data_IF_977660700773
#
_entry.id   IF_977660700773
#
_cell.length_a   1.000
_cell.length_b   1.000
_cell.length_c   1.000
_cell.angle_alpha   90.00
_cell.angle_beta   90.00
_cell.angle_gamma   90.00
#
_symmetry.space_group_name_H-M   'P 1'
#
loop_
_entity.id
_entity.type
_entity.pdbx_description
1 polymer ?
2 non-polymer ?
3 non-polymer ?
4 non-polymer ?
5 water ?
#
# COMPACT_ATOMS: atom_id res chain seq x y z
N UNK A 7 -12.83 28.41 -14.81
CA UNK A 7 -11.95 27.52 -14.06
C UNK A 7 -10.48 27.92 -14.19
N UNK A 8 -9.73 27.16 -14.98
CA UNK A 8 -8.29 27.40 -15.21
C UNK A 8 -7.82 26.40 -16.28
N UNK A 9 -6.59 26.55 -16.76
CA UNK A 9 -6.11 25.65 -17.80
C UNK A 9 -4.94 24.78 -17.33
N UNK A 10 -4.78 23.64 -17.98
CA UNK A 10 -3.62 22.78 -17.77
C UNK A 10 -2.35 23.48 -18.26
N UNK A 11 -1.22 23.20 -17.59
CA UNK A 11 0.07 23.76 -17.99
C UNK A 11 0.38 23.38 -19.43
N UNK A 12 1.06 24.28 -20.14
CA UNK A 12 1.39 24.08 -21.56
C UNK A 12 2.29 22.86 -21.76
N UNK A 13 3.28 22.70 -20.89
CA UNK A 13 4.15 21.53 -20.98
C UNK A 13 3.37 20.22 -20.81
N UNK A 14 2.32 20.24 -20.02
CA UNK A 14 1.48 19.06 -19.89
C UNK A 14 0.67 18.83 -21.16
N UNK A 15 -0.02 19.87 -21.61
CA UNK A 15 -0.79 19.81 -22.85
C UNK A 15 0.09 19.35 -24.01
N UNK A 16 1.35 19.77 -24.02
CA UNK A 16 2.25 19.40 -25.11
C UNK A 16 2.38 17.89 -25.32
N UNK A 17 2.24 17.12 -24.24
CA UNK A 17 2.52 15.69 -24.30
C UNK A 17 1.28 14.83 -24.09
N UNK A 18 0.26 15.41 -23.47
CA UNK A 18 -0.92 14.64 -23.09
C UNK A 18 -2.21 15.35 -23.48
N UNK A 19 -3.22 14.55 -23.81
CA UNK A 19 -4.59 15.04 -23.90
C UNK A 19 -5.32 14.60 -22.64
N UNK A 20 -5.80 15.57 -21.87
CA UNK A 20 -6.44 15.28 -20.59
C UNK A 20 -7.86 14.83 -20.81
N UNK A 21 -8.36 14.00 -19.90
CA UNK A 21 -9.69 13.41 -20.04
C UNK A 21 -10.43 13.38 -18.71
N UNK A 22 -11.30 12.38 -18.54
CA UNK A 22 -12.24 12.33 -17.42
C UNK A 22 -11.58 12.15 -16.06
N UNK A 23 -12.26 12.66 -15.03
CA UNK A 23 -11.82 12.43 -13.65
C UNK A 23 -12.05 10.98 -13.30
N UNK A 24 -11.11 10.37 -12.58
CA UNK A 24 -11.25 8.97 -12.17
C UNK A 24 -11.49 8.90 -10.66
N UNK A 25 -10.99 9.90 -9.94
CA UNK A 25 -11.16 10.00 -8.50
C UNK A 25 -10.70 11.35 -7.97
N UNK A 26 -11.17 11.73 -6.78
CA UNK A 26 -10.76 12.99 -6.17
C UNK A 26 -10.92 12.97 -4.65
N UNK A 31 -6.83 14.79 -6.79
CA UNK A 31 -7.63 14.33 -7.92
C UNK A 31 -6.80 13.52 -8.94
N UNK A 32 -7.41 12.49 -9.50
CA UNK A 32 -6.77 11.67 -10.52
C UNK A 32 -7.56 11.72 -11.83
N UNK A 33 -6.88 12.05 -12.91
CA UNK A 33 -7.54 12.14 -14.22
C UNK A 33 -6.99 11.14 -15.23
N UNK A 34 -7.87 10.64 -16.08
CA UNK A 34 -7.47 9.85 -17.22
C UNK A 34 -6.81 10.79 -18.24
N UNK A 35 -5.74 10.35 -18.87
CA UNK A 35 -5.11 11.12 -19.94
C UNK A 35 -4.58 10.22 -21.03
N UNK A 36 -4.31 10.78 -22.20
CA UNK A 36 -3.73 10.03 -23.31
C UNK A 36 -2.38 10.61 -23.66
N UNK A 37 -1.34 9.77 -23.64
CA UNK A 37 -0.03 10.21 -24.08
C UNK A 37 -0.01 10.33 -25.60
N UNK A 38 0.32 11.52 -26.11
CA UNK A 38 0.26 11.77 -27.55
C UNK A 38 1.19 10.84 -28.34
N UNK A 39 2.42 10.72 -27.85
CA UNK A 39 3.46 9.96 -28.51
C UNK A 39 3.01 8.52 -28.80
N UNK A 40 2.28 7.91 -27.86
CA UNK A 40 1.93 6.51 -27.96
C UNK A 40 0.44 6.25 -28.18
N UNK A 41 -0.36 7.28 -27.98
CA UNK A 41 -1.81 7.13 -27.99
C UNK A 41 -2.28 6.14 -26.94
N UNK A 42 -1.50 5.95 -25.89
CA UNK A 42 -1.87 5.05 -24.80
C UNK A 42 -2.40 5.82 -23.58
N UNK A 43 -3.23 5.15 -22.79
CA UNK A 43 -3.82 5.77 -21.61
C UNK A 43 -2.84 5.84 -20.43
N UNK A 44 -2.93 6.92 -19.66
CA UNK A 44 -2.17 7.07 -18.42
C UNK A 44 -3.10 7.67 -17.40
N UNK A 45 -2.65 7.70 -16.14
CA UNK A 45 -3.40 8.40 -15.11
C UNK A 45 -2.56 9.57 -14.62
N UNK A 46 -3.19 10.71 -14.40
CA UNK A 46 -2.46 11.88 -13.94
C UNK A 46 -3.01 12.37 -12.61
N UNK A 47 -2.15 12.31 -11.59
CA UNK A 47 -2.53 12.74 -10.25
C UNK A 47 -2.22 14.22 -10.12
N UNK A 48 -3.25 15.00 -9.78
CA UNK A 48 -3.07 16.42 -9.64
C UNK A 48 -3.05 16.82 -8.16
N UNK A 49 -1.92 17.36 -7.73
CA UNK A 49 -1.77 17.81 -6.34
C UNK A 49 -1.74 19.34 -6.29
N UNK A 50 -2.74 19.92 -5.64
CA UNK A 50 -2.82 21.37 -5.52
C UNK A 50 -1.72 21.90 -4.61
N UNK A 51 -1.09 22.99 -5.04
CA UNK A 51 0.01 23.58 -4.27
C UNK A 51 -0.51 24.36 -3.05
N UNK A 64 3.11 21.13 0.88
CA UNK A 64 2.88 20.40 -0.38
C UNK A 64 4.20 19.93 -1.00
N UNK A 65 5.11 20.86 -1.22
CA UNK A 65 6.39 20.58 -1.86
C UNK A 65 7.13 19.41 -1.24
N UNK A 66 7.11 19.35 0.10
CA UNK A 66 7.86 18.31 0.82
C UNK A 66 7.34 16.92 0.48
N UNK A 67 6.03 16.70 0.70
CA UNK A 67 5.42 15.41 0.42
C UNK A 67 5.54 15.00 -1.05
N UNK A 68 5.48 15.98 -1.96
CA UNK A 68 5.56 15.71 -3.38
C UNK A 68 6.98 15.35 -3.79
N UNK A 69 7.94 16.10 -3.27
CA UNK A 69 9.36 15.83 -3.54
C UNK A 69 9.77 14.42 -3.14
N UNK A 70 9.29 13.95 -2.00
CA UNK A 70 9.67 12.62 -1.51
C UNK A 70 8.93 11.53 -2.30
N UNK A 71 7.64 11.74 -2.49
CA UNK A 71 6.85 10.82 -3.28
C UNK A 71 7.55 10.52 -4.62
N UNK A 72 7.90 11.58 -5.34
CA UNK A 72 8.58 11.45 -6.63
C UNK A 72 9.93 10.72 -6.56
N UNK A 73 10.75 11.11 -5.61
CA UNK A 73 12.09 10.54 -5.47
C UNK A 73 12.01 9.06 -5.11
N UNK A 74 10.98 8.71 -4.34
CA UNK A 74 10.75 7.31 -3.99
C UNK A 74 10.28 6.49 -5.19
N UNK A 75 9.26 6.99 -5.87
CA UNK A 75 8.73 6.25 -7.02
C UNK A 75 9.79 6.04 -8.10
N UNK A 76 10.60 7.07 -8.33
CA UNK A 76 11.65 6.97 -9.34
C UNK A 76 12.65 5.85 -9.03
N UNK A 77 12.96 5.65 -7.76
CA UNK A 77 14.02 4.72 -7.40
C UNK A 77 13.53 3.29 -7.21
N UNK A 78 12.23 3.12 -7.01
CA UNK A 78 11.68 1.79 -6.75
C UNK A 78 11.35 1.07 -8.05
N UNK A 79 11.55 -0.24 -8.05
CA UNK A 79 11.25 -1.06 -9.23
C UNK A 79 10.68 -2.41 -8.84
N UNK A 80 9.35 -2.50 -8.77
CA UNK A 80 8.68 -3.73 -8.34
C UNK A 80 7.33 -3.81 -9.02
N UNK A 81 6.91 -5.02 -9.43
CA UNK A 81 5.67 -5.21 -10.18
C UNK A 81 4.42 -4.79 -9.40
N UNK A 82 4.50 -4.81 -8.06
CA UNK A 82 3.33 -4.47 -7.25
C UNK A 82 3.44 -3.07 -6.66
N UNK A 83 4.31 -2.25 -7.25
CA UNK A 83 4.41 -0.84 -6.88
C UNK A 83 4.31 0.05 -8.12
N UNK A 84 3.41 1.02 -8.07
CA UNK A 84 3.14 1.92 -9.20
C UNK A 84 4.42 2.63 -9.66
N UNK A 85 4.52 2.84 -10.97
CA UNK A 85 5.68 3.57 -11.51
C UNK A 85 5.30 4.98 -11.95
N UNK A 86 6.25 5.89 -11.83
CA UNK A 86 6.05 7.24 -12.31
C UNK A 86 6.50 7.36 -13.76
N UNK A 87 5.71 8.06 -14.56
CA UNK A 87 6.02 8.19 -15.98
C UNK A 87 6.51 9.59 -16.30
N UNK A 88 6.03 10.58 -15.56
CA UNK A 88 6.38 11.96 -15.83
C UNK A 88 5.98 12.84 -14.68
N UNK A 89 6.51 14.05 -14.63
CA UNK A 89 6.21 14.98 -13.54
C UNK A 89 6.18 16.42 -14.05
N UNK A 90 5.16 17.16 -13.66
CA UNK A 90 5.07 18.57 -14.01
C UNK A 90 4.83 19.42 -12.77
N UNK A 91 5.77 20.33 -12.52
CA UNK A 91 5.69 21.28 -11.41
C UNK A 91 5.29 22.66 -11.93
N UNK A 92 4.02 23.01 -11.76
CA UNK A 92 3.48 24.24 -12.29
C UNK A 92 2.60 24.93 -11.25
N UNK A 93 1.50 25.53 -11.69
CA UNK A 93 0.53 26.11 -10.76
C UNK A 93 0.18 25.05 -9.72
N UNK A 94 0.05 23.82 -10.20
CA UNK A 94 -0.15 22.66 -9.34
C UNK A 94 0.88 21.62 -9.72
N UNK A 95 0.94 20.55 -8.94
CA UNK A 95 1.81 19.43 -9.25
C UNK A 95 1.05 18.41 -10.09
N UNK A 96 1.70 17.86 -11.11
CA UNK A 96 1.10 16.79 -11.90
C UNK A 96 2.00 15.56 -11.90
N UNK A 97 1.47 14.45 -11.44
CA UNK A 97 2.23 13.21 -11.45
C UNK A 97 1.60 12.23 -12.42
N UNK A 98 2.34 11.87 -13.47
CA UNK A 98 1.83 10.94 -14.48
C UNK A 98 2.17 9.50 -14.11
N UNK A 99 1.15 8.67 -13.96
CA UNK A 99 1.35 7.29 -13.56
C UNK A 99 0.76 6.31 -14.55
N UNK A 100 1.16 5.05 -14.41
CA UNK A 100 0.48 3.95 -15.06
C UNK A 100 -1.01 4.01 -14.77
N UNK A 101 -1.83 3.72 -15.77
CA UNK A 101 -3.25 3.62 -15.55
C UNK A 101 -3.57 2.21 -15.07
N UNK A 102 -4.26 2.12 -13.94
CA UNK A 102 -4.66 0.83 -13.42
C UNK A 102 -6.15 0.68 -13.70
N UNK A 103 -6.46 -0.12 -14.71
CA UNK A 103 -7.81 -0.18 -15.27
C UNK A 103 -8.85 -0.70 -14.29
N UNK A 104 -8.41 -1.56 -13.37
CA UNK A 104 -9.30 -2.11 -12.36
C UNK A 104 -9.74 -1.13 -11.28
N UNK A 105 -9.07 0.01 -11.19
CA UNK A 105 -9.42 1.00 -10.19
C UNK A 105 -9.00 0.60 -8.79
N UNK A 106 -9.61 1.23 -7.78
CA UNK A 106 -9.20 1.07 -6.40
C UNK A 106 -9.81 -0.13 -5.69
N UNK A 107 -9.03 -0.77 -4.83
CA UNK A 107 -9.52 -1.89 -4.04
C UNK A 107 -10.74 -1.46 -3.22
N UNK A 108 -10.72 -0.20 -2.78
CA UNK A 108 -11.83 0.39 -2.02
C UNK A 108 -13.20 0.05 -2.63
N UNK A 109 -13.34 0.22 -3.94
CA UNK A 109 -14.63 0.00 -4.59
C UNK A 109 -15.10 -1.45 -4.48
N UNK A 110 -14.19 -2.35 -4.14
CA UNK A 110 -14.53 -3.77 -4.03
C UNK A 110 -15.05 -4.14 -2.65
N UNK A 111 -14.82 -3.28 -1.67
CA UNK A 111 -15.10 -3.62 -0.28
C UNK A 111 -16.06 -2.65 0.40
N UNK A 112 -16.44 -1.60 -0.32
CA UNK A 112 -17.38 -0.62 0.22
C UNK A 112 -18.78 -1.23 0.26
N UNK A 113 -19.65 -0.70 1.13
CA UNK A 113 -21.01 -1.21 1.25
C UNK A 113 -21.09 -2.66 1.68
N UNK A 114 -20.17 -3.07 2.54
CA UNK A 114 -20.11 -4.45 3.03
C UNK A 114 -19.91 -5.48 1.94
N UNK A 115 -19.49 -5.01 0.76
CA UNK A 115 -19.08 -5.95 -0.27
C UNK A 115 -17.87 -6.70 0.25
N UNK A 116 -17.80 -7.98 -0.08
CA UNK A 116 -16.67 -8.78 0.37
C UNK A 116 -16.11 -9.58 -0.79
N UNK A 117 -14.80 -9.75 -0.78
CA UNK A 117 -14.13 -10.55 -1.78
C UNK A 117 -14.14 -11.99 -1.32
N UNK A 118 -14.21 -12.93 -2.27
CA UNK A 118 -14.08 -14.33 -1.91
C UNK A 118 -12.68 -14.55 -1.36
N UNK A 119 -12.56 -15.48 -0.42
CA UNK A 119 -11.31 -15.66 0.30
C UNK A 119 -10.13 -15.87 -0.64
N UNK A 120 -10.33 -16.61 -1.72
CA UNK A 120 -9.24 -16.91 -2.63
C UNK A 120 -8.74 -15.65 -3.33
N UNK A 121 -9.65 -14.71 -3.55
CA UNK A 121 -9.28 -13.44 -4.15
C UNK A 121 -8.53 -12.58 -3.13
N UNK A 122 -9.06 -12.52 -1.91
CA UNK A 122 -8.38 -11.83 -0.83
C UNK A 122 -6.92 -12.27 -0.79
N UNK A 123 -6.71 -13.58 -0.92
CA UNK A 123 -5.37 -14.14 -0.76
C UNK A 123 -4.42 -13.72 -1.87
N UNK A 124 -4.94 -13.68 -3.09
CA UNK A 124 -4.13 -13.30 -4.24
C UNK A 124 -3.71 -11.83 -4.14
N UNK A 125 -4.66 -10.99 -3.75
CA UNK A 125 -4.37 -9.58 -3.58
C UNK A 125 -3.45 -9.35 -2.39
N UNK A 126 -3.73 -10.04 -1.27
CA UNK A 126 -2.96 -9.79 -0.06
C UNK A 126 -1.52 -10.23 -0.23
N UNK A 127 -1.32 -11.35 -0.90
CA UNK A 127 0.01 -11.84 -1.22
C UNK A 127 0.83 -10.77 -1.93
N UNK A 128 0.22 -10.08 -2.89
CA UNK A 128 0.93 -9.08 -3.67
C UNK A 128 1.18 -7.83 -2.82
N UNK A 129 0.21 -7.49 -1.96
CA UNK A 129 0.39 -6.38 -1.02
C UNK A 129 1.59 -6.67 -0.14
N UNK A 130 1.67 -7.90 0.36
CA UNK A 130 2.77 -8.31 1.22
C UNK A 130 4.09 -8.18 0.49
N UNK A 131 4.13 -8.64 -0.75
CA UNK A 131 5.35 -8.56 -1.55
C UNK A 131 5.76 -7.10 -1.74
N UNK A 132 4.80 -6.23 -2.00
CA UNK A 132 5.10 -4.82 -2.20
C UNK A 132 5.65 -4.19 -0.91
N UNK A 133 4.99 -4.45 0.21
CA UNK A 133 5.41 -3.84 1.46
C UNK A 133 6.73 -4.44 1.93
N UNK A 134 6.91 -5.74 1.73
CA UNK A 134 8.20 -6.35 2.01
C UNK A 134 9.29 -5.64 1.20
N UNK A 135 9.01 -5.38 -0.06
CA UNK A 135 9.99 -4.76 -0.93
C UNK A 135 10.30 -3.33 -0.45
N UNK A 136 9.26 -2.60 -0.04
CA UNK A 136 9.46 -1.28 0.56
C UNK A 136 10.40 -1.33 1.76
N UNK A 137 10.10 -2.20 2.71
CA UNK A 137 10.89 -2.29 3.94
C UNK A 137 12.34 -2.68 3.71
N UNK A 138 12.59 -3.64 2.82
CA UNK A 138 13.95 -4.01 2.40
C UNK A 138 14.69 -2.80 1.86
N UNK A 139 13.95 -1.91 1.20
CA UNK A 139 14.52 -0.71 0.62
C UNK A 139 14.48 0.52 1.52
N UNK A 140 14.23 0.31 2.81
CA UNK A 140 14.24 1.41 3.77
C UNK A 140 13.13 2.44 3.57
N UNK A 141 12.00 2.00 3.06
CA UNK A 141 10.86 2.89 2.93
C UNK A 141 9.65 2.37 3.69
N UNK A 142 8.97 3.26 4.39
CA UNK A 142 7.73 2.89 5.06
C UNK A 142 6.57 3.79 4.60
N UNK A 143 5.51 3.16 4.11
CA UNK A 143 4.44 3.85 3.40
C UNK A 143 3.63 4.75 4.35
N UNK A 144 3.26 4.19 5.50
CA UNK A 144 2.58 4.91 6.60
C UNK A 144 1.13 5.28 6.38
N UNK A 145 0.58 5.04 5.19
CA UNK A 145 -0.81 5.43 4.96
C UNK A 145 -1.53 4.43 4.06
N UNK A 146 -1.24 3.15 4.24
CA UNK A 146 -1.83 2.10 3.41
C UNK A 146 -3.31 1.92 3.69
N UNK A 147 -4.14 2.09 2.67
CA UNK A 147 -5.59 1.91 2.79
C UNK A 147 -6.14 1.32 1.49
N UNK A 148 -7.37 0.81 1.53
CA UNK A 148 -7.91 0.21 0.31
C UNK A 148 -7.90 1.16 -0.90
N UNK A 149 -7.94 2.47 -0.66
CA UNK A 149 -7.92 3.43 -1.77
C UNK A 149 -6.52 3.66 -2.38
N UNK A 150 -5.48 3.13 -1.73
CA UNK A 150 -4.11 3.25 -2.25
C UNK A 150 -3.64 1.93 -2.82
N UNK A 151 -4.56 0.98 -2.90
CA UNK A 151 -4.27 -0.29 -3.56
C UNK A 151 -5.02 -0.35 -4.89
N UNK A 152 -4.28 -0.44 -5.99
CA UNK A 152 -4.87 -0.38 -7.32
C UNK A 152 -4.89 -1.74 -8.01
N UNK A 153 -5.96 -1.98 -8.76
CA UNK A 153 -6.14 -3.24 -9.50
C UNK A 153 -5.84 -3.03 -10.99
N UNK A 154 -5.15 -3.99 -11.61
CA UNK A 154 -4.68 -3.84 -12.99
C UNK A 154 -5.75 -4.09 -14.04
N UNK A 155 -6.85 -4.71 -13.65
CA UNK A 155 -7.94 -4.95 -14.60
C UNK A 155 -9.26 -5.19 -13.88
N UNK A 156 -10.32 -5.34 -14.65
CA UNK A 156 -11.65 -5.52 -14.10
C UNK A 156 -11.91 -6.99 -13.77
N UNK A 157 -11.05 -7.87 -14.27
CA UNK A 157 -11.08 -9.27 -13.87
C UNK A 157 -10.69 -9.34 -12.40
N UNK A 158 -11.28 -10.27 -11.65
CA UNK A 158 -10.97 -10.35 -10.24
C UNK A 158 -9.64 -11.04 -10.01
N UNK A 159 -9.19 -11.84 -10.97
CA UNK A 159 -7.82 -12.31 -10.97
C UNK A 159 -6.97 -11.28 -11.71
N UNK A 160 -6.18 -10.52 -10.96
CA UNK A 160 -5.39 -9.46 -11.56
C UNK A 160 -4.24 -9.04 -10.65
N UNK A 161 -3.36 -8.20 -11.18
CA UNK A 161 -2.25 -7.69 -10.41
C UNK A 161 -2.69 -6.47 -9.61
N UNK A 162 -2.05 -6.24 -8.47
CA UNK A 162 -2.29 -5.01 -7.74
C UNK A 162 -1.00 -4.19 -7.64
N UNK A 163 -1.13 -2.88 -7.53
CA UNK A 163 0.03 -2.05 -7.20
C UNK A 163 -0.34 -1.11 -6.07
N UNK A 164 0.62 -0.86 -5.19
CA UNK A 164 0.48 0.15 -4.15
C UNK A 164 0.84 1.49 -4.72
N UNK A 165 0.17 2.54 -4.26
CA UNK A 165 0.43 3.89 -4.71
C UNK A 165 0.26 4.91 -3.56
N UNK A 166 0.41 6.20 -3.88
CA UNK A 166 0.23 7.30 -2.91
C UNK A 166 1.26 7.30 -1.77
N UNK A 167 2.49 7.64 -2.12
CA UNK A 167 3.60 7.59 -1.19
C UNK A 167 3.89 8.95 -0.53
N UNK A 168 2.89 9.83 -0.51
CA UNK A 168 3.09 11.17 0.01
C UNK A 168 3.40 11.23 1.49
N UNK A 169 2.92 10.23 2.23
CA UNK A 169 3.14 10.19 3.67
C UNK A 169 4.30 9.29 4.05
N UNK A 170 5.02 8.79 3.05
CA UNK A 170 6.09 7.83 3.29
C UNK A 170 7.23 8.43 4.08
N UNK A 171 8.01 7.56 4.72
CA UNK A 171 9.22 7.97 5.40
C UNK A 171 10.39 7.15 4.91
N UNK A 172 11.58 7.74 4.93
CA UNK A 172 12.79 7.03 4.55
C UNK A 172 13.56 6.64 5.81
N UNK A 173 13.75 5.34 6.00
CA UNK A 173 14.43 4.84 7.20
C UNK A 173 15.87 5.33 7.29
N UNK A 175 17.19 5.76 12.15
CA UNK A 175 17.53 6.01 13.55
C UNK A 175 18.88 6.73 13.66
N UNK A 176 19.36 7.25 12.53
CA UNK A 176 20.69 7.84 12.48
C UNK A 176 20.94 8.86 13.58
N UNK A 177 19.91 9.63 13.95
CA UNK A 177 20.04 10.61 15.04
C UNK A 177 20.39 9.90 16.35
N UNK A 178 19.54 8.94 16.72
CA UNK A 178 19.73 8.17 17.93
C UNK A 178 21.09 7.47 17.97
N UNK A 179 21.46 6.83 16.87
CA UNK A 179 22.74 6.11 16.81
C UNK A 179 23.88 7.07 17.14
N UNK A 180 23.86 8.23 16.50
CA UNK A 180 24.86 9.26 16.77
C UNK A 180 24.78 9.67 18.24
N UNK A 181 23.57 9.94 18.71
CA UNK A 181 23.37 10.32 20.10
C UNK A 181 23.99 9.30 21.05
N UNK A 182 23.90 8.02 20.69
CA UNK A 182 24.47 6.95 21.49
C UNK A 182 25.99 6.99 21.51
N UNK A 183 26.59 7.34 20.37
CA UNK A 183 28.02 7.55 20.31
C UNK A 183 28.30 8.97 20.82
N UNK A 184 28.45 9.10 22.13
CA UNK A 184 28.62 10.41 22.72
C UNK A 184 28.78 10.34 24.21
N UNK A 185 28.92 11.51 24.84
CA UNK A 185 29.10 11.58 26.28
C UNK A 185 27.82 11.12 26.98
N UNK A 186 27.79 9.84 27.38
CA UNK A 186 26.59 9.22 27.96
C UNK A 186 26.21 9.98 29.23
N UNK A 187 27.23 10.59 29.85
CA UNK A 187 27.09 11.39 31.04
C UNK A 187 25.85 12.28 31.05
N UNK A 188 25.55 12.90 29.92
CA UNK A 188 24.50 13.92 29.85
C UNK A 188 23.21 13.42 29.17
N UNK A 189 23.20 12.17 28.74
CA UNK A 189 22.06 11.63 27.99
C UNK A 189 20.78 11.53 28.85
N UNK A 190 19.66 12.03 28.32
CA UNK A 190 18.40 12.05 29.05
C UNK A 190 17.73 10.68 29.13
N UNK A 191 17.11 10.36 30.27
CA UNK A 191 16.47 9.06 30.51
C UNK A 191 15.59 8.65 29.34
N UNK A 192 14.74 9.56 28.87
CA UNK A 192 13.77 9.18 27.85
C UNK A 192 14.45 8.77 26.56
N UNK A 193 15.62 9.31 26.29
CA UNK A 193 16.35 8.91 25.10
C UNK A 193 16.81 7.45 25.23
N UNK A 194 17.35 7.10 26.39
CA UNK A 194 17.79 5.74 26.65
C UNK A 194 16.62 4.77 26.62
N UNK A 195 15.47 5.23 27.14
CA UNK A 195 14.27 4.40 27.10
C UNK A 195 13.82 4.16 25.65
N UNK A 196 13.91 5.17 24.80
CA UNK A 196 13.47 5.00 23.42
C UNK A 196 14.31 3.95 22.65
N UNK A 197 15.49 3.62 23.16
CA UNK A 197 16.33 2.64 22.47
C UNK A 197 15.62 1.29 22.34
N UNK A 198 14.84 0.93 23.35
CA UNK A 198 14.14 -0.35 23.35
C UNK A 198 13.24 -0.56 22.14
N UNK A 199 12.65 0.51 21.62
CA UNK A 199 11.66 0.36 20.56
C UNK A 199 12.09 0.93 19.20
N UNK A 200 13.19 1.65 19.17
CA UNK A 200 13.60 2.27 17.91
C UNK A 200 13.73 1.23 16.79
N UNK A 201 13.49 1.66 15.56
CA UNK A 201 13.71 0.82 14.39
C UNK A 201 12.54 -0.10 14.09
N UNK A 202 11.40 0.17 14.72
CA UNK A 202 10.20 -0.63 14.45
C UNK A 202 9.07 0.21 13.84
N UNK A 203 9.42 1.38 13.30
CA UNK A 203 8.41 2.20 12.63
C UNK A 203 7.71 1.49 11.49
N UNK A 204 8.42 0.59 10.82
CA UNK A 204 7.88 -0.14 9.68
C UNK A 204 6.67 -0.99 10.09
N UNK A 205 6.57 -1.30 11.37
CA UNK A 205 5.47 -2.13 11.85
C UNK A 205 4.10 -1.47 11.62
N UNK A 206 4.05 -0.13 11.51
CA UNK A 206 2.76 0.49 11.20
C UNK A 206 2.15 -0.01 9.89
N UNK A 207 3.00 -0.29 8.90
CA UNK A 207 2.50 -0.82 7.62
C UNK A 207 1.86 -2.20 7.79
N UNK A 208 2.44 -3.01 8.68
CA UNK A 208 1.91 -4.34 8.91
C UNK A 208 0.58 -4.26 9.65
N UNK A 209 0.44 -3.31 10.56
CA UNK A 209 -0.87 -3.04 11.17
C UNK A 209 -1.90 -2.68 10.09
N UNK A 210 -1.55 -1.74 9.22
CA UNK A 210 -2.44 -1.33 8.13
C UNK A 210 -2.84 -2.52 7.25
N UNK A 211 -1.87 -3.39 6.96
CA UNK A 211 -2.16 -4.56 6.13
C UNK A 211 -3.17 -5.47 6.82
N UNK A 212 -3.06 -5.56 8.14
CA UNK A 212 -3.98 -6.39 8.91
C UNK A 212 -5.39 -5.85 8.85
N UNK A 213 -5.52 -4.53 8.97
CA UNK A 213 -6.83 -3.91 8.89
C UNK A 213 -7.42 -4.11 7.51
N UNK A 214 -6.61 -3.89 6.47
CA UNK A 214 -7.05 -4.09 5.10
C UNK A 214 -7.49 -5.54 4.89
N UNK A 215 -6.70 -6.49 5.37
CA UNK A 215 -7.03 -7.91 5.23
C UNK A 215 -8.35 -8.22 5.95
N UNK A 216 -8.51 -7.68 7.15
CA UNK A 216 -9.73 -7.86 7.94
C UNK A 216 -10.95 -7.42 7.12
N UNK A 217 -10.85 -6.22 6.56
CA UNK A 217 -11.91 -5.65 5.74
C UNK A 217 -12.21 -6.45 4.48
N UNK A 218 -11.18 -6.96 3.80
CA UNK A 218 -11.39 -7.72 2.57
C UNK A 218 -12.10 -9.03 2.89
N UNK A 219 -11.64 -9.71 3.94
CA UNK A 219 -12.20 -10.99 4.33
C UNK A 219 -13.65 -10.89 4.81
N UNK A 220 -13.95 -9.83 5.54
CA UNK A 220 -15.21 -9.76 6.29
C UNK A 220 -16.21 -8.77 5.69
N UNK A 221 -15.72 -7.79 4.95
CA UNK A 221 -16.57 -6.77 4.38
C UNK A 221 -16.90 -5.67 5.37
N UNK A 222 -16.29 -5.74 6.55
CA UNK A 222 -16.48 -4.68 7.54
C UNK A 222 -15.19 -4.39 8.31
N UNK A 223 -15.06 -3.15 8.81
CA UNK A 223 -13.87 -2.67 9.55
C UNK A 223 -13.74 -3.27 10.95
N UNK A 224 -12.52 -3.59 11.36
CA UNK A 224 -12.23 -4.20 12.68
C UNK A 224 -12.56 -3.22 13.80
N UNK A 225 -12.30 -1.94 13.55
CA UNK A 225 -12.54 -0.91 14.54
C UNK A 225 -13.42 0.16 13.93
N UNK A 226 -14.52 0.49 14.61
CA UNK A 226 -15.37 1.62 14.23
C UNK A 226 -16.33 1.97 15.35
N UNK A 227 -16.96 3.13 15.24
CA UNK A 227 -17.87 3.59 16.28
C UNK A 227 -19.30 3.10 16.05
N UNK A 228 -19.48 2.23 15.06
CA UNK A 228 -20.80 1.71 14.70
C UNK A 228 -21.33 0.67 15.67
N UNK A 229 -22.46 1.02 16.30
CA UNK A 229 -23.14 0.13 17.24
C UNK A 229 -22.23 -0.34 18.38
N UNK A 230 -21.61 0.63 19.05
CA UNK A 230 -20.69 0.33 20.15
C UNK A 230 -20.44 1.61 20.95
N UNK A 231 -20.10 1.45 22.22
CA UNK A 231 -19.92 2.59 23.11
C UNK A 231 -18.46 2.82 23.46
N UNK A 232 -17.60 1.87 23.10
CA UNK A 232 -16.16 2.05 23.29
C UNK A 232 -15.61 2.98 22.20
N UNK A 233 -14.82 3.96 22.60
CA UNK A 233 -14.23 4.89 21.63
C UNK A 233 -13.36 4.13 20.63
N UNK A 234 -13.28 4.66 19.42
CA UNK A 234 -12.45 4.07 18.37
C UNK A 234 -11.03 3.92 18.88
N UNK A 235 -10.53 4.97 19.52
CA UNK A 235 -9.17 4.97 20.06
C UNK A 235 -8.97 3.85 21.06
N UNK A 236 -9.92 3.66 21.97
CA UNK A 236 -9.80 2.63 22.98
C UNK A 236 -9.82 1.24 22.34
N UNK A 237 -10.63 1.07 21.30
CA UNK A 237 -10.66 -0.18 20.56
C UNK A 237 -9.28 -0.49 20.01
N UNK A 238 -8.69 0.49 19.33
CA UNK A 238 -7.40 0.32 18.67
C UNK A 238 -6.25 0.02 19.64
N UNK A 239 -6.07 0.85 20.66
CA UNK A 239 -4.95 0.63 21.58
C UNK A 239 -5.12 -0.65 22.39
N UNK A 240 -6.37 -1.07 22.62
CA UNK A 240 -6.61 -2.34 23.31
C UNK A 240 -6.41 -3.51 22.36
N UNK A 241 -6.58 -3.25 21.06
CA UNK A 241 -6.48 -4.29 20.06
C UNK A 241 -7.74 -5.12 19.97
N UNK A 242 -8.81 -4.65 20.60
CA UNK A 242 -10.08 -5.37 20.62
C UNK A 242 -10.95 -5.04 19.42
N UNK A 243 -10.74 -5.77 18.33
CA UNK A 243 -11.52 -5.57 17.13
C UNK A 243 -12.92 -6.14 17.30
N UNK A 244 -13.86 -5.63 16.52
CA UNK A 244 -15.23 -6.10 16.52
C UNK A 244 -15.36 -7.42 15.80
N UNK A 245 -15.45 -8.50 16.55
CA UNK A 245 -15.58 -9.83 15.94
C UNK A 245 -17.03 -10.28 15.81
N UNK A 246 -17.51 -10.39 14.57
CA UNK A 246 -18.88 -10.82 14.30
C UNK A 246 -18.90 -12.23 13.73
N UNK A 247 -19.11 -13.23 14.61
CA UNK A 247 -19.00 -14.65 14.26
C UNK A 247 -19.79 -15.04 13.03
N UNK A 248 -20.97 -14.45 12.85
CA UNK A 248 -21.79 -14.76 11.68
C UNK A 248 -20.97 -14.58 10.42
N UNK A 249 -20.36 -13.40 10.28
CA UNK A 249 -19.64 -13.05 9.07
C UNK A 249 -18.42 -13.94 8.87
N UNK A 250 -17.68 -14.13 9.96
CA UNK A 250 -16.41 -14.86 9.91
C UNK A 250 -16.58 -16.38 9.80
N UNK A 251 -17.78 -16.86 10.09
CA UNK A 251 -18.07 -18.28 9.95
C UNK A 251 -17.69 -18.74 8.55
N UNK A 252 -17.91 -17.86 7.58
CA UNK A 252 -17.64 -18.17 6.18
C UNK A 252 -16.15 -18.27 5.85
N UNK A 253 -15.29 -17.77 6.73
CA UNK A 253 -13.87 -17.65 6.44
C UNK A 253 -12.99 -18.70 7.13
N UNK A 254 -11.97 -19.17 6.42
CA UNK A 254 -11.06 -20.16 6.99
C UNK A 254 -10.42 -19.68 8.30
N UNK A 255 -10.04 -20.64 9.14
CA UNK A 255 -9.38 -20.33 10.41
C UNK A 255 -7.96 -19.85 10.17
N UNK A 256 -7.35 -20.31 9.07
CA UNK A 256 -6.02 -19.86 8.67
C UNK A 256 -5.99 -18.36 8.36
N UNK A 257 -6.97 -17.90 7.58
CA UNK A 257 -7.06 -16.48 7.24
C UNK A 257 -7.18 -15.65 8.50
N UNK A 258 -8.12 -16.01 9.36
CA UNK A 258 -8.35 -15.27 10.58
C UNK A 258 -7.11 -15.28 11.48
N UNK A 259 -6.40 -16.41 11.53
CA UNK A 259 -5.20 -16.50 12.34
C UNK A 259 -4.17 -15.45 11.91
N UNK A 260 -4.00 -15.26 10.60
CA UNK A 260 -3.03 -14.29 10.12
C UNK A 260 -3.43 -12.86 10.50
N UNK A 261 -4.71 -12.54 10.36
CA UNK A 261 -5.20 -11.24 10.79
C UNK A 261 -4.80 -11.00 12.23
N UNK A 262 -5.04 -11.99 13.09
CA UNK A 262 -4.75 -11.84 14.51
C UNK A 262 -3.28 -11.54 14.76
N UNK A 263 -2.40 -12.09 13.93
CA UNK A 263 -0.96 -11.88 14.12
C UNK A 263 -0.51 -10.51 13.61
N UNK A 264 -1.33 -9.90 12.78
CA UNK A 264 -1.03 -8.58 12.22
C UNK A 264 -1.62 -7.47 13.07
N UNK A 265 -2.78 -7.74 13.68
CA UNK A 265 -3.42 -6.76 14.54
C UNK A 265 -2.92 -6.94 15.97
N UNK A 266 -1.60 -7.03 16.11
CA UNK A 266 -0.99 -7.16 17.40
C UNK A 266 -0.56 -5.76 17.86
N UNK A 267 -0.93 -5.42 19.08
CA UNK A 267 -0.76 -4.07 19.62
C UNK A 267 0.70 -3.67 19.83
N UNK A 268 1.50 -4.62 20.31
CA UNK A 268 2.93 -4.41 20.52
C UNK A 268 3.67 -4.50 19.18
N UNK A 269 4.25 -3.38 18.72
CA UNK A 269 4.89 -3.33 17.39
C UNK A 269 6.06 -4.30 17.25
N UNK A 270 6.75 -4.62 18.34
CA UNK A 270 7.88 -5.55 18.31
C UNK A 270 7.43 -7.02 18.18
N UNK A 271 6.25 -7.33 18.71
CA UNK A 271 5.68 -8.68 18.54
C UNK A 271 4.86 -8.85 17.26
N UNK A 272 4.39 -7.74 16.69
CA UNK A 272 3.56 -7.80 15.48
C UNK A 272 4.29 -8.56 14.38
N UNK A 273 3.55 -9.37 13.62
CA UNK A 273 4.11 -10.03 12.43
C UNK A 273 4.78 -9.05 11.47
N UNK A 274 5.98 -9.41 11.00
CA UNK A 274 6.62 -8.67 9.92
C UNK A 274 6.05 -9.16 8.60
N UNK A 275 6.42 -8.52 7.49
CA UNK A 275 6.00 -9.01 6.19
C UNK A 275 6.56 -10.43 5.93
N UNK A 276 7.79 -10.68 6.37
CA UNK A 276 8.40 -12.00 6.16
C UNK A 276 7.62 -13.07 6.91
N UNK A 277 7.27 -12.78 8.16
CA UNK A 277 6.48 -13.74 8.93
C UNK A 277 5.14 -13.98 8.26
N UNK A 278 4.51 -12.90 7.80
CA UNK A 278 3.23 -13.03 7.11
C UNK A 278 3.37 -13.90 5.86
N UNK A 279 4.48 -13.76 5.15
CA UNK A 279 4.67 -14.50 3.91
C UNK A 279 4.93 -16.00 4.20
N UNK A 280 5.42 -16.30 5.39
CA UNK A 280 5.67 -17.69 5.79
C UNK A 280 4.44 -18.35 6.41
N UNK A 281 3.41 -17.56 6.65
CA UNK A 281 2.21 -18.07 7.33
C UNK A 281 1.48 -19.14 6.50
N UNK A 282 0.95 -20.16 7.17
CA UNK A 282 0.23 -21.23 6.46
C UNK A 282 -0.80 -20.72 5.47
N UNK A 283 -1.47 -19.59 5.75
CA UNK A 283 -2.51 -19.12 4.85
C UNK A 283 -1.96 -18.76 3.47
N UNK A 284 -0.66 -18.49 3.42
CA UNK A 284 -0.05 -18.06 2.17
C UNK A 284 0.74 -19.15 1.46
N UNK A 285 0.89 -20.29 2.12
CA UNK A 285 1.48 -21.45 1.47
C UNK A 285 0.44 -22.07 0.55
N UNK A 286 0.29 -21.47 -0.63
CA UNK A 286 -0.80 -21.83 -1.52
C UNK A 286 -0.28 -21.77 -2.96
N UNK A 287 0.26 -22.90 -3.43
CA UNK A 287 1.01 -22.92 -4.68
C UNK A 287 0.12 -22.57 -5.88
N UNK A 288 -1.17 -22.84 -5.75
CA UNK A 288 -2.11 -22.43 -6.79
C UNK A 288 -2.19 -20.91 -6.91
N UNK A 289 -2.45 -20.25 -5.78
CA UNK A 289 -2.49 -18.80 -5.75
C UNK A 289 -1.19 -18.25 -6.35
N UNK A 290 -0.06 -18.80 -5.92
CA UNK A 290 1.22 -18.33 -6.41
C UNK A 290 1.37 -18.51 -7.93
N UNK A 291 0.92 -19.65 -8.44
CA UNK A 291 0.97 -19.89 -9.88
C UNK A 291 0.17 -18.83 -10.62
N UNK A 292 -1.02 -18.54 -10.12
CA UNK A 292 -1.88 -17.53 -10.72
C UNK A 292 -1.16 -16.16 -10.78
N UNK A 293 -0.48 -15.80 -9.70
CA UNK A 293 0.25 -14.54 -9.66
C UNK A 293 1.36 -14.58 -10.70
N UNK A 294 2.18 -15.62 -10.66
CA UNK A 294 3.25 -15.78 -11.62
C UNK A 294 2.73 -15.75 -13.06
N UNK A 295 1.56 -16.33 -13.30
CA UNK A 295 0.95 -16.32 -14.63
C UNK A 295 0.62 -14.89 -15.03
N UNK A 296 -0.02 -14.16 -14.11
CA UNK A 296 -0.41 -12.78 -14.39
C UNK A 296 0.80 -11.91 -14.64
N UNK A 297 1.87 -12.15 -13.89
CA UNK A 297 3.11 -11.40 -14.08
C UNK A 297 3.62 -11.54 -15.52
N UNK A 298 3.76 -12.76 -15.98
CA UNK A 298 4.31 -13.03 -17.30
C UNK A 298 3.42 -12.43 -18.39
N UNK A 299 2.12 -12.53 -18.21
CA UNK A 299 1.18 -11.92 -19.13
C UNK A 299 1.39 -10.41 -19.24
N UNK A 300 1.47 -9.71 -18.10
CA UNK A 300 1.70 -8.26 -18.10
C UNK A 300 2.98 -7.90 -18.86
N UNK A 301 3.94 -8.81 -18.85
CA UNK A 301 5.28 -8.52 -19.35
C UNK A 301 5.54 -8.86 -20.83
N UNK A 302 4.69 -9.72 -21.39
CA UNK A 302 4.88 -10.18 -22.77
C UNK A 302 5.13 -9.04 -23.77
N UNK A 303 4.44 -7.92 -23.58
CA UNK A 303 4.52 -6.82 -24.54
C UNK A 303 5.83 -6.03 -24.47
N UNK A 304 6.62 -6.24 -23.44
CA UNK A 304 7.87 -5.52 -23.29
C UNK A 304 9.09 -6.43 -23.22
N UNK A 305 8.85 -7.73 -23.25
CA UNK A 305 9.94 -8.69 -23.16
C UNK A 305 10.75 -8.74 -24.45
N UNK A 306 12.02 -8.38 -24.37
CA UNK A 306 12.93 -8.50 -25.51
C UNK A 306 13.43 -9.93 -25.61
N UNK A 307 13.94 -10.32 -26.79
CA UNK A 307 14.60 -11.62 -26.88
C UNK A 307 15.88 -11.58 -26.06
N UNK A 308 16.45 -12.74 -25.75
CA UNK A 308 17.66 -12.76 -24.97
C UNK A 308 18.49 -14.00 -25.27
N UNK A 309 19.70 -14.04 -24.73
CA UNK A 309 20.62 -15.12 -25.01
C UNK A 309 20.07 -16.46 -24.53
N UNK A 310 19.96 -17.41 -25.46
CA UNK A 310 19.49 -18.75 -25.13
C UNK A 310 20.40 -19.42 -24.10
#
# INVERSE_FOLDING_TARGET
GPLGSHMSVYPKALRDEYIMSKTLGSGACGEVKLAFERKTCKKVAIKIISKRKFAIGSAREADPALNVETEIEILKKLNHPCIIKIKNFFDAEDYYIVLELMEGGELFDKVVGNKRLKEATCKLYFYQMLLAVQYLHENGIIHRDLKPENVLLSSQEEDCLIKITDFGHSKILGETSLMRTLCGTPTYLAPEVLVSVGTAGYNRAVDCWSLGVILFICLSGYPPFSEHRTQVSLKDQITSGKYNFIPEVWAEVSEKALDLVKKLLVVDPKARFTTEEALRHPWLQDEDMKRKFQDLLSEENESTALPQVLAQPSTSRKRPREGEAEGAE
#
